data_IF_890751961342
#
_entry.id   IF_890751961342
#
_cell.length_a   1.000
_cell.length_b   1.000
_cell.length_c   1.000
_cell.angle_alpha   90.00
_cell.angle_beta   90.00
_cell.angle_gamma   90.00
#
_symmetry.space_group_name_H-M   'P 1'
#
loop_
_entity.id
_entity.type
_entity.pdbx_description
1 polymer ?
#
# COMPACT_ATOMS: atom_id res chain seq x y z
N UNK A 1 -47.56 -20.43 68.63
CA UNK A 1 -47.84 -19.58 66.85
C UNK A 1 -46.93 -20.17 65.65
N UNK A 2 -47.26 -21.63 65.25
CA UNK A 2 -46.11 -21.86 64.11
C UNK A 2 -46.73 -21.55 62.64
N UNK A 3 -45.89 -20.47 62.06
CA UNK A 3 -46.08 -20.52 60.96
C UNK A 3 -45.57 -20.72 60.29
N UNK A 4 -46.17 -22.45 59.12
CA UNK A 4 -45.47 -23.12 58.36
C UNK A 4 -45.48 -22.39 56.85
N UNK A 5 -43.81 -22.52 56.47
CA UNK A 5 -43.90 -21.80 55.36
C UNK A 5 -44.65 -22.85 54.26
N UNK A 6 -45.36 -22.16 53.09
CA UNK A 6 -46.20 -22.73 52.02
C UNK A 6 -45.01 -22.89 51.11
N UNK A 7 -44.58 -24.19 50.36
CA UNK A 7 -43.62 -24.83 49.65
C UNK A 7 -44.37 -24.75 48.02
N UNK A 8 -43.85 -23.54 47.13
CA UNK A 8 -44.70 -23.93 46.22
C UNK A 8 -43.74 -23.96 45.28
N UNK A 9 -43.90 -25.78 44.52
CA UNK A 9 -43.18 -26.45 43.73
C UNK A 9 -43.77 -26.01 42.49
N UNK A 10 -42.84 -25.21 41.36
CA UNK A 10 -43.07 -24.84 40.50
C UNK A 10 -42.07 -26.25 39.23
N UNK A 11 -43.55 -26.77 38.71
CA UNK A 11 -42.91 -27.64 37.49
C UNK A 11 -42.18 -27.17 36.53
N UNK A 12 -41.45 -26.99 36.31
CA UNK A 12 -40.84 -26.87 34.90
C UNK A 12 -41.35 -28.00 33.64
N UNK A 13 -41.79 -27.92 33.09
CA UNK A 13 -42.14 -28.70 31.68
C UNK A 13 -40.95 -28.57 30.82
N UNK A 14 -40.31 -29.21 30.38
CA UNK A 14 -39.37 -28.94 29.41
C UNK A 14 -40.14 -29.53 28.48
N UNK A 15 -40.33 -28.57 27.76
CA UNK A 15 -40.81 -28.88 26.17
C UNK A 15 -39.57 -29.39 25.22
N UNK A 16 -39.43 -30.86 24.85
CA UNK A 16 -38.31 -31.01 24.01
C UNK A 16 -38.71 -30.96 22.42
N UNK A 17 -38.03 -29.63 22.39
CA UNK A 17 -37.96 -29.14 20.70
C UNK A 17 -37.37 -30.46 19.87
N UNK A 18 -38.12 -31.46 19.17
CA UNK A 18 -37.22 -31.87 17.88
C UNK A 18 -36.20 -31.11 17.16
N UNK A 19 -34.74 -30.93 17.49
CA UNK A 19 -34.45 -30.17 16.18
C UNK A 19 -34.60 -31.06 14.94
N UNK A 20 -34.74 -30.62 13.98
CA UNK A 20 -34.33 -31.87 12.64
C UNK A 20 -32.97 -32.10 12.26
N UNK A 21 -31.89 -32.84 12.74
CA UNK A 21 -30.63 -33.35 12.45
C UNK A 21 -30.57 -32.92 10.80
N UNK A 22 -30.25 -31.94 10.11
CA UNK A 22 -29.77 -32.06 8.54
C UNK A 22 -28.50 -32.16 8.77
N UNK A 23 -28.58 -34.06 8.62
CA UNK A 23 -27.09 -34.37 7.91
C UNK A 23 -26.44 -33.66 7.28
N UNK A 24 -26.05 -32.54 6.84
CA UNK A 24 -25.45 -32.33 5.22
C UNK A 24 -23.78 -32.50 5.46
N UNK A 25 -23.90 -33.89 4.80
CA UNK A 25 -23.09 -34.21 4.63
C UNK A 25 -21.67 -33.04 3.57
N UNK A 26 -20.60 -32.68 4.17
CA UNK A 26 -19.58 -31.88 3.59
C UNK A 26 -18.85 -32.29 3.11
N UNK A 27 -19.54 -32.42 2.18
CA UNK A 27 -18.09 -33.12 0.67
C UNK A 27 -17.22 -31.59 0.99
N UNK A 28 -15.61 -32.50 0.83
CA UNK A 28 -14.63 -31.20 1.04
C UNK A 28 -14.71 -30.94 -0.79
N UNK A 29 -15.37 -29.50 -0.74
CA UNK A 29 -14.79 -28.34 -2.05
C UNK A 29 -13.19 -28.37 -1.52
N UNK A 30 -12.62 -28.88 -2.19
CA UNK A 30 -11.45 -28.53 -2.87
C UNK A 30 -11.64 -27.02 -3.44
N UNK A 31 -11.01 -26.21 -2.62
CA UNK A 31 -10.83 -24.92 -2.93
C UNK A 31 -9.34 -24.73 -3.59
N UNK A 32 -9.03 -25.10 -4.84
CA UNK A 32 -7.99 -24.81 -5.56
C UNK A 32 -8.51 -23.62 -6.15
N UNK A 33 -8.76 -22.64 -5.12
CA UNK A 33 -8.70 -21.11 -4.76
C UNK A 33 -6.68 -21.03 -5.13
N UNK A 34 -6.41 -20.67 -6.52
CA UNK A 34 -5.04 -19.96 -6.71
C UNK A 34 -5.38 -18.80 -6.36
N UNK A 35 -4.57 -18.73 -5.27
CA UNK A 35 -4.69 -17.09 -4.29
C UNK A 35 -4.36 -16.07 -5.40
N UNK A 36 -5.36 -15.62 -5.79
CA UNK A 36 -4.82 -14.15 -6.52
C UNK A 36 -3.73 -13.47 -5.62
N UNK A 37 -2.59 -13.19 -6.22
CA UNK A 37 -1.85 -12.15 -5.40
C UNK A 37 -1.87 -11.35 -5.37
N UNK A 38 -3.18 -10.45 -5.34
CA UNK A 38 -3.39 -9.27 -5.19
C UNK A 38 -2.11 -7.99 -5.14
N UNK A 39 -2.20 -7.11 -5.57
CA UNK A 39 -1.04 -6.15 -5.87
C UNK A 39 -0.94 -5.34 -4.36
N UNK A 40 -0.04 -5.20 -3.86
CA UNK A 40 -0.15 -4.34 -2.54
C UNK A 40 -0.56 -3.08 -2.39
N UNK A 41 -1.26 -2.83 -1.75
CA UNK A 41 -2.37 -1.21 -2.03
C UNK A 41 -1.53 0.00 -2.39
N UNK A 42 -0.06 -0.26 -1.69
CA UNK A 42 0.64 1.18 -1.89
C UNK A 42 1.30 1.40 -3.47
N UNK A 43 1.01 -0.27 -4.14
CA UNK A 43 1.88 -0.51 -5.44
C UNK A 43 0.41 -0.02 -5.81
N UNK A 44 -0.72 -0.53 -5.97
CA UNK A 44 -1.84 -0.33 -6.82
C UNK A 44 -2.19 1.30 -6.70
N UNK A 45 -2.10 1.87 -5.75
CA UNK A 45 -1.89 3.53 -5.91
C UNK A 45 -0.70 4.24 -6.41
N UNK A 46 0.40 3.60 -6.57
CA UNK A 46 1.84 3.99 -7.04
C UNK A 46 1.70 4.25 -8.46
N UNK A 47 0.85 2.61 -8.75
CA UNK A 47 0.67 2.58 -10.12
C UNK A 47 -0.52 3.69 -10.92
N UNK A 48 -1.21 4.11 -10.01
CA UNK A 48 -2.78 4.86 -10.58
C UNK A 48 -2.73 6.00 -10.82
N UNK A 49 -1.79 6.72 -9.30
CA UNK A 49 -1.63 8.11 -9.68
C UNK A 49 0.12 8.67 -10.19
N UNK A 50 0.95 7.72 -9.85
CA UNK A 50 2.04 8.33 -10.51
C UNK A 50 3.36 7.59 -11.66
N UNK A 51 2.75 6.49 -12.21
CA UNK A 51 3.35 5.61 -13.37
C UNK A 51 2.89 6.88 -14.54
N UNK A 52 2.19 7.47 -14.47
CA UNK A 52 1.74 8.64 -16.05
C UNK A 52 2.99 9.47 -16.28
N UNK A 53 3.30 9.45 -15.12
CA UNK A 53 5.00 10.36 -15.48
C UNK A 53 6.34 9.69 -15.13
N UNK A 54 6.08 8.80 -13.88
CA UNK A 54 7.28 8.06 -13.18
C UNK A 54 7.09 6.63 -13.88
N UNK A 55 6.98 6.51 -15.02
CA UNK A 55 6.76 5.46 -15.43
C UNK A 55 8.16 4.12 -16.03
N UNK A 56 7.90 3.50 -15.13
CA UNK A 56 9.37 2.32 -15.54
C UNK A 56 9.83 1.72 -16.45
N UNK A 57 8.69 1.89 -17.81
CA UNK A 57 8.70 0.53 -18.36
C UNK A 57 9.07 1.72 -19.89
N UNK A 58 9.57 3.28 -19.62
CA UNK A 58 10.72 3.83 -20.54
C UNK A 58 11.51 3.11 -21.66
N UNK A 59 11.64 2.92 -22.87
CA UNK A 59 12.36 2.23 -23.46
C UNK A 59 14.25 3.22 -23.39
N UNK A 60 13.99 4.36 -23.45
CA UNK A 60 15.24 4.84 -23.05
C UNK A 60 15.25 5.98 -21.72
N UNK A 61 16.86 6.42 -21.64
CA UNK A 61 16.56 7.85 -20.56
C UNK A 61 16.31 9.05 -21.28
N UNK A 62 16.01 9.17 -22.49
CA UNK A 62 15.84 10.35 -23.46
C UNK A 62 14.06 10.37 -23.23
N UNK A 63 13.67 9.03 -23.20
CA UNK A 63 11.88 9.56 -23.02
C UNK A 63 11.53 9.82 -21.98
N UNK A 64 12.08 9.59 -20.94
CA UNK A 64 11.32 9.51 -19.26
C UNK A 64 10.88 11.43 -19.09
N UNK A 65 10.14 11.91 -18.52
CA UNK A 65 9.35 12.91 -18.83
C UNK A 65 9.23 13.33 -17.00
N UNK A 66 9.69 12.14 -16.65
CA UNK A 66 10.15 12.62 -14.87
C UNK A 66 10.79 10.99 -14.15
N UNK A 67 11.42 11.39 -12.98
CA UNK A 67 13.04 10.79 -12.57
C UNK A 67 11.76 9.29 -12.49
N UNK A 68 12.82 7.94 -12.69
CA UNK A 68 12.04 6.79 -12.66
C UNK A 68 12.24 6.79 -10.27
N UNK A 69 11.37 6.14 -10.33
CA UNK A 69 11.63 5.58 -8.74
C UNK A 69 12.25 4.78 -7.65
N UNK A 70 12.99 4.46 -8.72
CA UNK A 70 14.46 3.72 -8.24
C UNK A 70 15.49 4.89 -8.08
N UNK A 71 15.77 5.87 -8.77
CA UNK A 71 16.02 7.23 -8.83
C UNK A 71 15.73 7.76 -7.13
N UNK A 72 14.50 8.05 -7.13
CA UNK A 72 14.17 9.04 -6.42
C UNK A 72 13.94 8.33 -4.70
N UNK A 73 14.03 6.90 -5.20
CA UNK A 73 14.31 5.95 -3.22
C UNK A 73 15.40 6.18 -3.22
N UNK A 74 16.72 5.97 -3.98
CA UNK A 74 18.25 6.24 -3.52
C UNK A 74 18.92 7.23 -3.51
N UNK A 75 18.12 8.68 -4.08
CA UNK A 75 18.18 9.71 -3.18
C UNK A 75 17.59 10.13 -1.84
N UNK A 76 16.71 9.89 -1.56
CA UNK A 76 15.93 9.87 -0.32
C UNK A 76 16.78 9.03 0.71
N UNK A 77 16.61 7.90 0.44
CA UNK A 77 17.80 7.01 1.28
C UNK A 77 19.11 7.68 1.75
N UNK A 78 19.78 7.84 0.82
CA UNK A 78 21.01 8.68 1.28
C UNK A 78 20.76 10.08 2.31
N UNK A 79 19.67 10.70 1.64
CA UNK A 79 19.97 12.02 2.25
C UNK A 79 18.94 11.89 3.94
N UNK A 80 18.21 10.74 3.96
CA UNK A 80 17.35 10.26 4.91
C UNK A 80 17.22 8.36 5.47
N UNK A 81 18.56 8.52 5.65
CA UNK A 81 18.60 7.64 6.24
C UNK A 81 17.20 6.89 7.01
N UNK A 82 17.34 7.32 8.19
CA UNK A 82 16.25 6.93 9.21
C UNK A 82 14.73 6.51 8.53
N UNK A 83 13.70 5.59 8.32
CA UNK A 83 13.07 5.29 7.45
C UNK A 83 11.87 6.40 8.20
N UNK A 84 11.70 6.51 9.71
CA UNK A 84 10.66 8.22 9.52
C UNK A 84 10.90 9.20 9.32
N UNK A 85 12.17 9.51 9.11
CA UNK A 85 12.41 10.74 8.11
C UNK A 85 12.47 10.74 6.89
N UNK A 86 12.83 10.02 6.14
CA UNK A 86 12.50 9.09 4.52
C UNK A 86 11.25 9.49 4.32
N UNK A 87 9.75 8.98 5.47
CA UNK A 87 8.76 8.93 4.45
C UNK A 87 8.42 10.53 5.35
N UNK A 88 8.88 10.79 5.82
CA UNK A 88 8.37 12.59 6.46
C UNK A 88 8.76 13.51 5.71
N UNK A 89 9.81 13.41 4.77
CA UNK A 89 10.62 14.34 3.76
C UNK A 89 9.76 13.98 2.61
N UNK A 90 9.68 12.67 2.21
CA UNK A 90 9.17 12.80 0.95
C UNK A 90 7.16 12.50 0.94
N UNK A 91 6.35 12.20 1.55
CA UNK A 91 5.20 12.61 2.45
C UNK A 91 5.10 13.99 2.04
N UNK A 92 5.83 15.16 2.27
CA UNK A 92 5.87 16.65 2.94
C UNK A 92 6.08 17.42 1.31
N UNK A 93 7.14 16.64 0.80
CA UNK A 93 7.17 17.36 -0.65
C UNK A 93 6.08 16.93 -1.44
N UNK A 94 5.68 15.66 -1.60
CA UNK A 94 4.33 15.20 -2.65
C UNK A 94 3.00 15.65 -2.27
N UNK A 95 2.99 16.41 -1.13
CA UNK A 95 1.95 17.06 -0.71
C UNK A 95 1.59 18.50 -0.54
N UNK A 96 2.87 18.86 -0.88
CA UNK A 96 3.27 20.53 -1.39
C UNK A 96 4.26 20.58 -1.53
N UNK A 97 4.81 20.29 -3.28
CA UNK A 97 5.81 20.63 -4.24
C UNK A 97 6.41 21.98 -4.09
N UNK A 98 7.76 22.05 -3.77
CA UNK A 98 8.39 23.63 -3.95
C UNK A 98 9.29 23.18 -4.60
N UNK A 99 10.05 23.99 -5.45
CA UNK A 99 11.40 23.93 -5.68
C UNK A 99 12.58 24.48 -5.14
N UNK A 100 12.66 24.69 -3.85
CA UNK A 100 13.24 25.42 -3.11
C UNK A 100 13.50 23.96 -1.81
N UNK A 101 12.46 23.50 -1.65
CA UNK A 101 12.40 21.95 -1.11
C UNK A 101 13.13 20.79 -1.73
N UNK A 102 12.86 20.86 -3.11
CA UNK A 102 12.96 19.64 -3.65
C UNK A 102 14.68 18.90 -3.65
N UNK A 103 14.32 17.62 -2.89
CA UNK A 103 15.79 17.56 -2.46
C UNK A 103 16.83 17.02 -3.70
N UNK A 104 15.75 16.98 -4.57
CA UNK A 104 16.51 16.64 -6.62
C UNK A 104 16.23 17.77 -7.24
N UNK A 105 17.43 18.77 -7.12
CA UNK A 105 17.42 19.96 -7.76
C UNK A 105 17.72 19.60 -9.63
N UNK A 106 18.39 18.39 -10.03
CA UNK A 106 19.00 18.35 -10.94
C UNK A 106 17.65 18.12 -12.25
N UNK A 107 16.44 16.93 -12.03
CA UNK A 107 15.32 16.46 -11.73
C UNK A 107 14.18 17.97 -11.73
N UNK A 108 14.00 18.43 -11.14
CA UNK A 108 13.71 20.00 -11.20
C UNK A 108 13.74 20.85 -12.63
N UNK A 109 15.14 20.70 -12.62
CA UNK A 109 15.76 21.93 -13.44
C UNK A 109 15.46 20.98 -15.23
N UNK A 110 15.61 19.63 -14.88
CA UNK A 110 15.43 18.71 -16.18
C UNK A 110 13.97 18.78 -16.77
N UNK A 111 13.47 18.68 -15.80
CA UNK A 111 11.60 18.42 -16.29
C UNK A 111 10.51 19.04 -15.62
N UNK A 112 11.25 20.09 -14.60
CA UNK A 112 10.28 20.82 -14.24
C UNK A 112 9.97 20.54 -12.59
N UNK A 113 8.99 21.46 -11.60
CA UNK A 113 8.57 20.96 -10.67
C UNK A 113 7.05 20.06 -10.87
N UNK A 114 7.24 18.81 -9.96
CA UNK A 114 6.90 17.94 -10.00
C UNK A 114 4.84 18.87 -9.63
N UNK A 115 3.76 18.54 -10.61
CA UNK A 115 2.74 18.95 -10.21
C UNK A 115 2.12 18.49 -8.79
N UNK A 116 1.29 18.90 -7.94
CA UNK A 116 0.76 18.38 -6.62
C UNK A 116 -0.07 17.56 -7.24
N UNK A 117 0.09 16.00 -7.00
CA UNK A 117 -1.14 15.12 -7.36
C UNK A 117 -2.23 15.39 -6.35
N UNK A 118 -3.53 14.18 -7.42
CA UNK A 118 -5.17 14.15 -6.76
C UNK A 118 -5.15 13.12 -5.90
N UNK A 119 -4.33 13.60 -4.73
CA UNK A 119 -3.97 11.76 -4.00
C UNK A 119 -4.14 12.46 -2.30
N UNK A 120 -5.10 11.05 -1.71
CA UNK A 120 -5.34 12.08 -0.26
C UNK A 120 -4.41 11.51 0.61
N UNK A 121 -3.85 12.03 1.86
CA UNK A 121 -2.89 11.98 2.66
C UNK A 121 -2.79 10.46 2.94
N UNK A 122 -3.58 10.14 3.40
CA UNK A 122 -3.71 8.63 3.60
C UNK A 122 -2.86 8.03 2.39
N UNK A 123 -3.38 7.99 1.33
CA UNK A 123 -2.71 7.34 0.27
C UNK A 123 -1.32 7.91 -0.41
N UNK A 124 -0.98 8.78 -0.04
CA UNK A 124 0.46 9.50 0.22
C UNK A 124 1.79 8.16 1.14
N UNK A 125 0.87 8.57 2.55
CA UNK A 125 1.67 7.49 3.29
C UNK A 125 1.23 6.29 3.20
N UNK A 126 0.30 5.22 2.15
CA UNK A 126 0.39 3.74 1.39
C UNK A 126 1.54 4.08 0.53
N UNK A 127 1.81 4.91 -0.40
CA UNK A 127 2.49 4.69 -1.89
C UNK A 127 3.66 4.81 -1.11
N UNK A 128 4.60 5.88 0.05
CA UNK A 128 5.54 6.13 0.21
C UNK A 128 6.21 4.88 1.15
N UNK A 129 5.14 4.64 2.08
CA UNK A 129 5.79 3.26 2.64
C UNK A 129 6.20 1.90 1.79
N UNK A 130 5.08 1.87 0.59
CA UNK A 130 5.67 1.21 -0.63
C UNK A 130 7.11 1.18 -1.02
N UNK A 131 7.40 2.20 -1.66
CA UNK A 131 8.24 3.18 -1.96
C UNK A 131 9.51 2.64 -1.19
N UNK A 132 9.46 2.88 0.12
CA UNK A 132 10.65 2.67 1.10
C UNK A 132 11.22 0.92 1.37
N UNK A 133 10.43 0.47 1.35
CA UNK A 133 9.89 -0.89 1.80
C UNK A 133 10.10 -2.19 0.57
N UNK A 134 10.27 -1.82 -0.33
CA UNK A 134 9.95 -2.55 -1.56
C UNK A 134 11.26 -2.11 -2.49
N UNK A 135 11.53 -3.33 -3.36
CA UNK A 135 11.93 -3.50 -4.92
C UNK A 135 11.00 -2.59 -5.68
N UNK A 136 11.44 -1.89 -6.18
CA UNK A 136 10.59 -0.98 -7.39
C UNK A 136 10.64 -1.10 -8.72
N UNK A 137 9.84 -1.42 -9.93
CA UNK A 137 9.59 -1.69 -11.20
C UNK A 137 10.99 -0.32 -11.52
N UNK A 138 11.86 -0.66 -12.68
CA UNK A 138 12.90 0.01 -12.78
C UNK A 138 13.06 -0.56 -14.98
N UNK A 139 12.98 0.58 -15.39
CA UNK A 139 13.71 0.74 -16.69
C UNK A 139 14.43 -0.26 -16.96
N UNK A 140 14.15 -0.77 -18.33
CA UNK A 140 15.62 -1.69 -18.37
C UNK A 140 16.82 -1.01 -18.59
N UNK A 141 16.97 0.32 -18.97
CA UNK A 141 17.85 0.78 -19.17
C UNK A 141 19.11 1.38 -17.90
N UNK A 142 18.52 1.11 -16.49
CA UNK A 142 18.81 1.91 -15.55
C UNK A 142 19.98 1.38 -14.91
N UNK A 143 19.97 -0.24 -15.48
CA UNK A 143 21.97 -0.84 -15.08
C UNK A 143 22.88 0.34 -15.73
N UNK A 144 22.05 0.09 -16.67
CA UNK A 144 23.41 1.15 -17.80
C UNK A 144 23.90 2.66 -17.50
N UNK A 145 22.78 2.99 -17.02
CA UNK A 145 22.72 4.48 -17.00
C UNK A 145 23.52 4.29 -15.02
N UNK A 146 23.19 3.52 -14.43
CA UNK A 146 24.31 3.86 -12.98
C UNK A 146 25.74 3.42 -13.20
N UNK A 147 25.82 2.91 -14.45
CA UNK A 147 27.52 2.29 -14.74
C UNK A 147 27.98 3.49 -15.44
N UNK A 148 27.10 4.53 -15.85
CA UNK A 148 27.93 6.02 -16.16
C UNK A 148 27.68 6.00 -18.00
N UNK A 149 26.85 4.85 -18.23
CA UNK A 149 26.36 4.93 -20.07
C UNK A 149 24.74 6.22 -19.62
N UNK A 150 25.27 7.61 -20.65
CA UNK A 150 25.18 8.19 -21.36
C UNK A 150 24.21 7.59 -22.54
#
# INVERSE_FOLDING_TARGET
MYLIPLIISIFYVEMDIPVPQSTQEKKPVSISQAEEVLDPEGLVLLKKHCYACHNPNTASHDEIIAPPFEGIKSHYSKAYPEKNQFTEAMVSFIQNPQAEKALMKGPVKRFGLMPKPAVTPEEIHLIVSYIEGNDLEKPSWWADHKNGGN
#
